data_IF_899388397614
#
_entry.id   IF_899388397614
#
_cell.length_a   1.000
_cell.length_b   1.000
_cell.length_c   1.000
_cell.angle_alpha   90.00
_cell.angle_beta   90.00
_cell.angle_gamma   90.00
#
_symmetry.space_group_name_H-M   'P 1'
#
loop_
_entity.id
_entity.type
_entity.pdbx_description
1 polymer ?
#
# COMPACT_ATOMS: atom_id res chain seq x y z
N UNK A 1 20.01 -21.24 -28.60
CA UNK A 1 19.51 -20.00 -28.69
C UNK A 1 19.48 -19.18 -27.99
N UNK A 2 20.32 -17.87 -27.28
CA UNK A 2 20.91 -17.37 -25.98
C UNK A 2 19.43 -16.81 -25.92
N UNK A 3 18.67 -16.77 -24.56
CA UNK A 3 18.84 -15.57 -24.22
C UNK A 3 19.47 -14.47 -23.32
N UNK A 4 19.14 -13.55 -24.69
CA UNK A 4 19.49 -12.18 -24.39
C UNK A 4 19.40 -11.44 -23.01
N UNK A 5 20.44 -11.11 -22.67
CA UNK A 5 20.29 -10.41 -20.85
C UNK A 5 19.17 -9.99 -20.57
N UNK A 6 18.20 -9.96 -19.77
CA UNK A 6 16.54 -8.96 -19.54
C UNK A 6 17.36 -7.20 -19.51
N UNK A 7 18.50 -6.87 -19.50
CA UNK A 7 18.90 -5.63 -19.15
C UNK A 7 19.30 -5.59 -20.86
N UNK A 8 19.53 -6.05 -21.90
CA UNK A 8 20.07 -5.63 -23.30
C UNK A 8 18.39 -5.83 -23.77
N UNK A 9 17.32 -6.54 -23.94
CA UNK A 9 15.98 -6.30 -24.07
C UNK A 9 15.75 -5.00 -23.20
N UNK A 10 15.63 -4.75 -22.34
CA UNK A 10 14.95 -3.45 -21.52
C UNK A 10 15.60 -2.18 -21.98
N UNK A 11 16.88 -2.09 -22.13
CA UNK A 11 17.57 -0.85 -23.00
C UNK A 11 16.81 -1.03 -24.10
N UNK A 12 16.77 -1.90 -24.95
CA UNK A 12 16.05 -1.72 -26.50
C UNK A 12 14.71 -1.48 -26.50
N UNK A 13 13.92 -1.63 -25.67
CA UNK A 13 12.69 -1.00 -25.50
C UNK A 13 12.67 0.30 -24.85
N UNK A 14 13.74 1.36 -23.73
CA UNK A 14 13.64 1.90 -23.46
C UNK A 14 14.14 3.17 -24.60
N UNK A 15 15.08 2.85 -25.66
CA UNK A 15 15.08 3.21 -26.38
C UNK A 15 14.52 3.39 -28.09
N UNK A 16 13.32 3.03 -27.64
CA UNK A 16 11.93 3.48 -28.27
C UNK A 16 11.34 4.96 -28.15
N UNK A 17 10.45 5.71 -28.97
CA UNK A 17 10.46 6.49 -28.86
C UNK A 17 9.03 6.78 -27.97
N UNK A 18 8.30 5.94 -27.79
CA UNK A 18 6.97 5.59 -27.16
C UNK A 18 7.24 5.39 -25.77
N UNK A 19 8.96 5.01 -25.28
CA UNK A 19 9.17 4.96 -23.80
C UNK A 19 10.08 6.02 -23.65
N UNK A 20 10.05 7.69 -24.46
CA UNK A 20 10.76 8.43 -23.85
C UNK A 20 10.53 9.17 -22.68
N UNK A 21 9.18 9.12 -22.22
CA UNK A 21 8.96 9.61 -20.83
C UNK A 21 9.60 9.02 -20.04
N UNK A 22 9.50 7.16 -19.90
CA UNK A 22 10.09 6.04 -18.99
C UNK A 22 11.72 6.69 -19.10
N UNK A 23 12.28 6.57 -20.31
CA UNK A 23 13.75 6.86 -19.93
C UNK A 23 13.97 7.92 -19.53
N UNK A 24 13.33 9.42 -19.79
CA UNK A 24 13.89 10.23 -19.28
C UNK A 24 13.06 10.45 -17.42
N UNK A 25 12.31 9.71 -17.29
CA UNK A 25 12.60 9.58 -15.14
C UNK A 25 13.40 8.49 -14.92
N UNK A 26 13.77 7.40 -16.00
CA UNK A 26 15.07 6.55 -15.08
C UNK A 26 16.30 7.70 -14.91
N UNK A 27 16.74 8.30 -15.95
CA UNK A 27 17.87 9.13 -16.05
C UNK A 27 17.66 9.86 -14.90
N UNK A 28 16.69 11.35 -14.66
CA UNK A 28 16.36 11.50 -13.57
C UNK A 28 16.53 11.22 -12.03
N UNK A 29 15.80 9.68 -11.61
CA UNK A 29 15.93 8.99 -10.71
C UNK A 29 17.46 8.26 -10.58
N UNK A 30 18.05 8.33 -11.60
CA UNK A 30 19.32 7.67 -10.84
C UNK A 30 20.33 8.95 -10.81
N UNK A 31 20.01 10.29 -11.39
CA UNK A 31 21.14 11.33 -10.78
C UNK A 31 20.11 11.66 -9.51
N UNK A 32 19.36 11.59 -9.12
CA UNK A 32 18.66 12.05 -7.63
C UNK A 32 18.83 11.40 -6.60
N UNK A 33 19.32 10.07 -7.32
CA UNK A 33 20.25 9.14 -6.11
C UNK A 33 21.46 9.41 -5.96
N UNK A 34 22.15 10.03 -7.02
CA UNK A 34 23.71 10.35 -6.84
C UNK A 34 23.80 11.56 -5.83
N UNK A 35 23.21 13.02 -6.07
CA UNK A 35 22.89 13.97 -5.76
C UNK A 35 22.52 13.92 -4.03
N UNK A 36 21.60 13.40 -3.60
CA UNK A 36 21.48 13.40 -2.43
C UNK A 36 22.15 12.90 -1.31
N UNK A 37 22.08 13.65 -0.02
CA UNK A 37 22.73 12.23 1.06
C UNK A 37 22.08 11.35 1.70
N UNK A 38 22.67 10.48 1.68
CA UNK A 38 21.97 9.35 2.84
C UNK A 38 20.83 9.07 3.15
N UNK A 39 20.69 10.45 4.29
CA UNK A 39 19.49 10.75 4.97
C UNK A 39 18.20 10.99 4.16
N UNK A 40 18.40 12.20 3.21
CA UNK A 40 17.83 12.37 2.68
C UNK A 40 17.19 11.95 1.18
N UNK A 41 17.69 10.76 0.95
CA UNK A 41 17.99 9.55 0.12
C UNK A 41 16.92 8.28 0.53
N UNK A 42 16.96 8.02 1.96
CA UNK A 42 15.90 7.67 2.40
C UNK A 42 14.74 7.87 3.12
N UNK A 43 14.87 9.07 2.36
CA UNK A 43 13.01 9.98 3.34
C UNK A 43 12.78 10.99 1.91
N UNK A 44 13.19 10.49 0.48
CA UNK A 44 12.91 10.92 -0.71
C UNK A 44 12.79 9.87 -1.81
N UNK A 45 11.79 9.60 -2.58
CA UNK A 45 11.95 9.09 -3.98
C UNK A 45 11.21 9.54 -4.95
N UNK A 46 11.83 10.24 -6.20
CA UNK A 46 10.91 10.48 -7.66
C UNK A 46 9.68 9.46 -7.58
N UNK A 47 8.42 10.13 -8.01
CA UNK A 47 7.56 9.49 -8.33
C UNK A 47 7.23 8.97 -9.89
N UNK A 48 6.94 10.48 -10.36
CA UNK A 48 6.82 10.71 -11.98
C UNK A 48 7.43 12.31 -12.25
N UNK A 49 7.13 12.65 -13.49
CA UNK A 49 7.11 14.24 -14.16
C UNK A 49 5.97 13.91 -14.58
N UNK A 50 5.37 15.54 -14.54
CA UNK A 50 4.39 16.11 -15.04
C UNK A 50 4.51 17.42 -15.73
N UNK A 51 4.44 17.81 -16.93
CA UNK A 51 4.70 19.42 -17.31
C UNK A 51 6.18 19.64 -16.71
N UNK A 52 7.08 18.93 -17.15
CA UNK A 52 9.15 18.77 -16.24
C UNK A 52 8.98 18.98 -15.26
N UNK A 53 7.81 19.32 -14.24
CA UNK A 53 8.09 19.08 -12.68
C UNK A 53 8.06 17.55 -12.00
N UNK A 54 9.42 17.35 -11.42
CA UNK A 54 9.77 16.07 -10.62
C UNK A 54 8.78 16.12 -9.34
N UNK A 55 8.24 15.07 -9.17
CA UNK A 55 7.20 14.97 -8.06
C UNK A 55 7.91 13.82 -6.97
N UNK A 56 8.30 13.97 -6.38
CA UNK A 56 8.87 13.44 -4.94
C UNK A 56 8.14 12.98 -4.13
N UNK A 57 8.24 11.57 -3.26
CA UNK A 57 7.52 11.38 -1.94
C UNK A 57 8.55 11.49 -0.94
N UNK A 58 7.72 12.40 0.33
CA UNK A 58 8.53 12.07 1.06
C UNK A 58 7.52 11.90 2.52
N UNK A 59 8.14 10.90 3.84
CA UNK A 59 7.05 10.49 4.33
C UNK A 59 6.49 11.17 5.55
N UNK A 60 6.64 12.71 5.54
CA UNK A 60 5.98 13.66 6.18
C UNK A 60 5.97 14.84 5.88
N UNK A 61 5.53 15.59 6.79
CA UNK A 61 5.53 17.30 6.16
C UNK A 61 6.69 17.99 6.57
N UNK A 62 7.25 17.40 7.31
CA UNK A 62 8.88 17.97 8.40
C UNK A 62 9.79 17.53 7.13
N UNK A 63 10.16 16.00 6.84
CA UNK A 63 10.39 16.34 5.36
C UNK A 63 10.40 17.20 4.37
N UNK A 64 9.35 16.98 3.49
CA UNK A 64 8.52 17.79 2.90
C UNK A 64 9.17 19.56 2.74
N UNK A 65 9.18 19.70 4.09
CA UNK A 65 9.53 21.31 4.19
C UNK A 65 11.09 21.57 4.01
N UNK A 66 11.79 20.95 4.77
CA UNK A 66 13.41 20.32 4.92
C UNK A 66 13.45 20.36 3.41
N UNK A 67 13.06 19.82 2.02
CA UNK A 67 13.54 19.54 1.17
C UNK A 67 13.05 20.88 0.10
N UNK A 68 12.12 21.13 0.38
CA UNK A 68 11.66 22.52 -0.15
C UNK A 68 12.38 23.45 -0.02
N UNK A 69 12.96 23.70 1.06
CA UNK A 69 14.07 25.04 1.74
C UNK A 69 15.29 24.55 0.78
N UNK A 70 15.60 23.32 0.54
CA UNK A 70 16.73 22.81 -0.25
C UNK A 70 16.42 23.38 -2.00
N UNK A 71 15.06 23.15 -2.00
CA UNK A 71 14.43 22.87 -3.65
C UNK A 71 15.27 23.49 -4.05
N UNK A 72 15.62 24.87 -4.55
CA UNK A 72 16.28 25.76 -5.90
C UNK A 72 17.93 24.99 -5.72
N UNK A 73 18.62 24.81 -4.94
CA UNK A 73 19.91 24.88 -5.02
C UNK A 73 19.89 22.63 -5.55
N UNK A 74 18.72 21.70 -5.05
CA UNK A 74 18.53 20.51 -5.86
C UNK A 74 18.08 20.49 -7.07
N UNK A 75 17.10 21.53 -7.20
CA UNK A 75 16.87 21.59 -8.89
C UNK A 75 18.30 22.19 -9.72
N UNK A 76 19.04 22.87 -9.17
CA UNK A 76 20.24 23.09 -10.11
C UNK A 76 21.15 22.33 -10.18
N UNK A 77 21.46 21.56 -9.23
CA UNK A 77 22.44 20.74 -9.41
C UNK A 77 21.92 19.00 -10.39
N UNK A 78 20.41 19.30 -10.17
CA UNK A 78 19.92 17.90 -10.88
C UNK A 78 20.08 18.65 -12.17
N UNK A 79 19.87 19.83 -12.75
CA UNK A 79 19.32 20.38 -14.01
C UNK A 79 21.11 20.46 -14.75
N UNK A 80 21.60 20.78 -13.85
CA UNK A 80 23.47 20.64 -14.73
C UNK A 80 23.41 19.35 -15.24
N UNK A 81 23.10 18.39 -14.47
CA UNK A 81 23.52 16.84 -15.61
C UNK A 81 21.90 16.74 -16.65
N UNK A 82 21.01 17.20 -15.83
CA UNK A 82 19.61 17.21 -17.08
C UNK A 82 19.97 17.46 -18.16
N UNK A 83 19.47 16.93 -19.34
CA UNK A 83 19.34 17.81 -20.84
C UNK A 83 17.64 16.64 -21.05
N UNK A 84 16.42 17.41 -21.21
CA UNK A 84 16.08 18.43 -21.00
C UNK A 84 15.99 18.99 -19.41
N UNK A 85 16.25 19.78 -19.00
CA UNK A 85 15.78 20.39 -17.99
C UNK A 85 14.66 20.23 -17.05
N UNK A 86 14.16 20.18 -16.12
CA UNK A 86 13.51 20.29 -15.22
C UNK A 86 12.95 21.66 -15.13
N UNK A 87 11.49 22.40 -14.93
CA UNK A 87 11.19 23.57 -14.47
C UNK A 87 11.36 23.48 -13.26
N UNK A 88 10.96 22.44 -12.18
CA UNK A 88 10.80 22.88 -10.71
C UNK A 88 10.72 21.18 -10.15
N UNK A 89 10.83 21.39 -9.13
CA UNK A 89 10.68 19.65 -7.47
C UNK A 89 9.48 20.09 -6.88
N UNK A 90 8.54 19.10 -6.77
CA UNK A 90 7.54 19.00 -5.86
C UNK A 90 7.22 17.61 -4.70
N UNK A 91 7.21 18.35 -3.53
CA UNK A 91 7.66 17.49 -2.48
C UNK A 91 6.05 16.90 -1.86
N UNK A 92 5.88 15.91 -1.83
CA UNK A 92 4.08 15.17 -1.13
C UNK A 92 4.07 14.17 -0.30
N UNK A 93 3.63 13.92 0.50
CA UNK A 93 3.33 12.90 1.38
C UNK A 93 2.17 11.77 1.04
N UNK A 94 1.65 12.35 -0.16
CA UNK A 94 1.03 10.98 -0.43
C UNK A 94 0.87 10.03 -1.07
N UNK A 95 2.22 10.26 -1.66
CA UNK A 95 2.64 8.85 -2.64
C UNK A 95 3.68 8.38 -1.76
N UNK A 96 3.93 8.63 -0.45
CA UNK A 96 4.90 7.85 0.22
C UNK A 96 4.76 6.49 0.45
N UNK A 97 3.32 6.03 1.08
CA UNK A 97 3.20 4.44 0.91
C UNK A 97 2.74 3.97 -0.59
N UNK A 98 2.72 4.47 -1.50
CA UNK A 98 2.70 4.02 -2.42
C UNK A 98 4.24 2.94 -3.01
N UNK A 99 4.08 2.14 -2.40
CA UNK A 99 5.05 1.71 -2.60
C UNK A 99 4.39 0.47 -3.73
N UNK A 100 5.47 0.21 -5.35
CA UNK A 100 4.85 -1.21 -5.42
C UNK A 100 4.45 -2.19 -5.11
N UNK A 101 3.47 -3.08 -5.55
CA UNK A 101 2.55 -4.18 -5.11
C UNK A 101 3.72 -5.14 -4.58
N UNK A 102 5.23 -5.02 -4.64
CA UNK A 102 6.16 -6.19 -4.30
C UNK A 102 6.81 -5.02 -3.07
N UNK A 103 6.67 -5.40 -1.90
CA UNK A 103 7.09 -5.31 -0.41
C UNK A 103 7.32 -6.38 -0.06
N UNK A 104 8.78 -6.55 0.26
CA UNK A 104 9.22 -8.52 1.23
C UNK A 104 8.61 -8.03 1.87
N UNK A 105 8.08 -7.01 2.93
CA UNK A 105 7.63 -7.16 4.01
C UNK A 105 6.27 -6.75 4.46
N UNK A 106 5.59 -6.19 2.86
CA UNK A 106 4.45 -6.54 2.97
C UNK A 106 3.68 -8.04 2.87
N UNK A 107 3.28 -8.62 3.72
CA UNK A 107 2.34 -9.58 3.75
C UNK A 107 2.33 -9.88 2.44
N UNK A 108 2.76 -11.23 1.80
CA UNK A 108 2.20 -11.65 0.73
C UNK A 108 0.85 -12.19 0.33
N UNK A 109 0.18 -10.89 -0.97
CA UNK A 109 -0.66 -10.73 -1.41
C UNK A 109 -1.76 -12.03 -1.37
N UNK A 110 -1.63 -13.08 -1.42
CA UNK A 110 -2.22 -14.36 -1.44
C UNK A 110 -2.18 -14.72 0.15
N UNK A 111 -2.08 -13.72 1.28
CA UNK A 111 -2.02 -14.42 2.99
C UNK A 111 -3.67 -13.55 3.05
N UNK A 112 -4.36 -14.52 3.80
CA UNK A 112 -5.94 -14.44 3.53
C UNK A 112 -5.73 -13.30 4.65
N UNK A 113 -6.75 -12.44 4.49
CA UNK A 113 -6.54 -11.41 5.58
C UNK A 113 -7.94 -11.62 6.89
N UNK A 114 -7.92 -11.39 8.18
CA UNK A 114 -9.07 -11.85 8.71
C UNK A 114 -10.62 -11.58 8.51
N UNK A 115 -10.17 -9.86 7.94
CA UNK A 115 -11.52 -9.34 7.09
C UNK A 115 -12.00 -9.65 5.80
N UNK A 116 -11.05 -10.72 5.12
CA UNK A 116 -11.30 -10.98 3.89
C UNK A 116 -12.60 -11.67 4.32
N UNK A 117 -13.55 -11.94 3.33
CA UNK A 117 -15.08 -12.67 3.00
C UNK A 117 -14.46 -13.40 2.28
N UNK A 118 -15.26 -15.09 2.47
CA UNK A 118 -15.29 -15.92 1.73
C UNK A 118 -16.13 -15.18 0.53
N UNK A 119 -15.27 -14.75 -0.80
CA UNK A 119 -16.09 -14.56 -1.84
C UNK A 119 -16.81 -16.31 -2.16
N UNK A 120 -17.79 -16.70 -2.96
CA UNK A 120 -18.14 -17.34 -3.05
C UNK A 120 -17.21 -17.19 -4.11
N UNK A 121 -16.68 -18.58 -4.57
CA UNK A 121 -15.47 -18.87 -5.32
C UNK A 121 -16.07 -18.79 -7.01
N UNK A 122 -15.72 -17.47 -7.27
CA UNK A 122 -15.73 -16.86 -8.66
C UNK A 122 -14.68 -17.62 -9.30
N UNK A 123 -15.18 -19.33 -9.59
CA UNK A 123 -14.22 -20.18 -9.86
C UNK A 123 -14.08 -19.81 -12.07
N UNK A 124 -15.13 -18.97 -12.02
CA UNK A 124 -14.52 -18.71 -13.53
C UNK A 124 -14.58 -16.74 -13.17
N UNK A 125 -13.18 -16.36 -13.79
CA UNK A 125 -13.56 -15.22 -14.10
C UNK A 125 -14.39 -14.99 -15.12
N UNK A 126 -15.58 -14.08 -14.88
CA UNK A 126 -16.25 -13.80 -15.78
C UNK A 126 -15.48 -13.13 -17.42
N UNK A 127 -15.37 -14.35 -18.13
CA UNK A 127 -14.87 -14.04 -19.23
C UNK A 127 -15.11 -12.79 -19.75
N UNK A 128 -14.21 -12.11 -19.94
CA UNK A 128 -14.47 -10.61 -20.64
C UNK A 128 -14.84 -11.01 -22.14
N UNK A 129 -16.03 -11.65 -22.05
CA UNK A 129 -16.70 -11.12 -23.56
C UNK A 129 -16.31 -9.43 -23.43
N UNK A 130 -15.69 -9.20 -24.24
CA UNK A 130 -15.83 -8.23 -24.91
C UNK A 130 -17.07 -7.81 -24.94
N UNK A 131 -17.57 -7.38 -24.40
CA UNK A 131 -19.43 -6.63 -24.58
C UNK A 131 -19.37 -5.53 -23.59
N UNK A 132 -19.06 -4.23 -23.51
CA UNK A 132 -19.24 -3.02 -22.74
C UNK A 132 -20.72 -3.28 -22.43
N UNK A 133 -21.03 -4.03 -21.87
CA UNK A 133 -22.58 -3.74 -20.89
C UNK A 133 -22.76 -2.87 -20.64
N UNK A 134 -22.60 -1.53 -20.73
CA UNK A 134 -22.83 -0.39 -19.90
C UNK A 134 -24.56 -0.50 -19.19
N UNK A 135 -24.65 -1.09 -18.53
CA UNK A 135 -25.32 -0.20 -17.66
C UNK A 135 -25.45 1.17 -17.21
N UNK A 136 -26.58 1.59 -18.58
CA UNK A 136 -26.36 2.93 -18.37
C UNK A 136 -27.28 3.78 -17.64
N UNK A 137 -27.61 3.09 -16.62
CA UNK A 137 -28.06 3.87 -15.20
C UNK A 137 -27.19 4.17 -13.77
N UNK A 138 -26.74 4.81 -13.52
CA UNK A 138 -26.02 4.93 -12.17
C UNK A 138 -26.53 4.61 -11.04
N UNK A 139 -27.92 4.78 -11.32
CA UNK A 139 -28.97 4.17 -9.66
C UNK A 139 -28.86 2.95 -9.96
N UNK A 140 -29.11 2.04 -11.11
CA UNK A 140 -29.17 1.26 -11.20
C UNK A 140 -27.73 0.20 -11.04
N UNK A 141 -26.79 0.30 -11.58
CA UNK A 141 -25.45 0.18 -11.01
C UNK A 141 -25.40 0.16 -9.29
N UNK A 142 -26.04 1.72 -9.07
CA UNK A 142 -25.91 1.56 -7.04
C UNK A 142 -26.69 0.30 -6.37
N UNK A 143 -27.67 0.09 -7.16
CA UNK A 143 -28.89 -0.83 -6.63
C UNK A 143 -28.23 -2.15 -6.79
N UNK A 144 -27.85 -2.57 -7.95
CA UNK A 144 -26.82 -4.07 -8.25
C UNK A 144 -25.83 -4.35 -7.02
N UNK A 145 -25.01 -3.39 -7.07
CA UNK A 145 -24.05 -3.39 -6.09
C UNK A 145 -24.72 -3.27 -4.71
N UNK A 146 -25.91 -2.64 -4.07
CA UNK A 146 -25.90 -3.11 -2.70
C UNK A 146 -26.86 -4.38 -2.55
N UNK A 147 -27.73 -4.65 -3.62
CA UNK A 147 -27.95 -6.10 -3.14
C UNK A 147 -27.37 -7.08 -3.61
N UNK A 148 -25.90 -7.09 -4.39
CA UNK A 148 -24.68 -7.86 -4.11
C UNK A 148 -24.30 -7.71 -2.66
N UNK A 149 -24.01 -6.53 -2.19
CA UNK A 149 -23.41 -6.47 -0.89
C UNK A 149 -24.12 -6.86 0.50
N UNK A 150 -25.19 -6.84 0.23
CA UNK A 150 -26.76 -7.49 1.12
C UNK A 150 -26.51 -8.67 1.26
N UNK A 151 -26.32 -9.30 -0.27
CA UNK A 151 -25.97 -11.20 -0.30
C UNK A 151 -24.79 -11.33 0.72
N UNK A 152 -23.59 -11.03 -0.19
CA UNK A 152 -22.53 -10.75 1.23
C UNK A 152 -22.79 -11.30 2.48
N UNK A 153 -23.20 -10.18 3.18
CA UNK A 153 -23.48 -10.12 4.42
C UNK A 153 -24.24 -10.91 5.19
N UNK A 154 -25.46 -11.16 4.22
CA UNK A 154 -26.48 -12.18 4.69
C UNK A 154 -25.81 -14.16 5.10
N UNK A 155 -24.72 -13.80 4.68
CA UNK A 155 -23.99 -15.10 5.11
C UNK A 155 -22.53 -15.17 6.39
N UNK A 156 -22.77 -13.95 6.60
CA UNK A 156 -22.17 -13.71 7.57
C UNK A 156 -22.01 -14.24 8.88
N UNK A 157 -21.59 -14.40 9.86
CA UNK A 157 -22.23 -14.51 11.13
C UNK A 157 -21.90 -13.21 11.72
N UNK A 158 -22.56 -13.29 12.72
CA UNK A 158 -22.98 -11.99 13.75
C UNK A 158 -22.21 -11.60 14.99
N UNK A 159 -21.55 -10.64 15.00
CA UNK A 159 -20.70 -10.06 16.05
C UNK A 159 -21.53 -10.32 17.62
N UNK A 160 -21.04 -10.73 18.61
CA UNK A 160 -21.75 -11.17 19.91
C UNK A 160 -21.98 -9.77 20.87
N UNK A 161 -21.03 -8.36 20.38
CA UNK A 161 -21.77 -7.03 20.93
C UNK A 161 -22.06 -6.39 20.07
N UNK A 162 -22.25 -6.70 19.05
CA UNK A 162 -22.89 -5.04 18.08
C UNK A 162 -24.20 -6.32 17.23
N UNK A 163 -24.38 -7.15 16.92
CA UNK A 163 -24.68 -7.55 16.11
C UNK A 163 -24.72 -7.82 14.46
N UNK A 164 -24.07 -7.29 14.21
CA UNK A 164 -23.32 -6.92 12.93
C UNK A 164 -22.80 -7.94 11.87
N UNK A 165 -23.28 -7.96 10.65
CA UNK A 165 -22.80 -9.11 10.09
C UNK A 165 -20.54 -9.00 10.03
N UNK A 166 -20.41 -10.20 10.47
CA UNK A 166 -18.53 -10.36 11.20
C UNK A 166 -18.06 -11.24 10.04
N UNK A 167 -16.85 -10.58 9.72
CA UNK A 167 -16.08 -12.13 8.88
C UNK A 167 -15.58 -13.06 9.76
N UNK A 168 -15.82 -13.88 9.30
CA UNK A 168 -14.99 -15.40 10.31
C UNK A 168 -14.09 -15.44 10.82
N UNK A 169 -12.76 -14.70 10.29
CA UNK A 169 -11.64 -13.95 10.16
C UNK A 169 -10.94 -13.20 11.85
N UNK A 170 -12.45 -12.41 11.58
CA UNK A 170 -12.39 -10.85 12.95
C UNK A 170 -12.89 -11.59 14.06
N UNK A 171 -13.62 -12.38 13.89
CA UNK A 171 -14.29 -13.62 15.06
C UNK A 171 -12.98 -14.42 15.50
N UNK A 172 -12.48 -15.17 14.37
CA UNK A 172 -11.27 -15.68 15.29
C UNK A 172 -10.50 -14.76 16.09
N UNK A 173 -9.98 -13.95 15.56
CA UNK A 173 -8.63 -13.34 15.67
C UNK A 173 -9.13 -12.51 16.90
N UNK A 174 -10.56 -11.53 17.15
CA UNK A 174 -10.44 -10.75 18.10
C UNK A 174 -12.13 -11.17 19.30
N UNK A 175 -12.71 -12.02 18.80
CA UNK A 175 -13.91 -12.56 19.19
C UNK A 175 -15.28 -11.75 18.90
N UNK A 176 -15.37 -10.52 18.10
CA UNK A 176 -15.96 -9.55 18.28
C UNK A 176 -15.58 -8.79 16.67
N UNK A 177 -16.47 -8.02 15.88
CA UNK A 177 -16.02 -7.03 14.81
C UNK A 177 -15.26 -5.92 15.07
N UNK A 178 -14.14 -5.60 13.90
CA UNK A 178 -13.39 -4.83 13.77
C UNK A 178 -13.81 -3.51 14.35
N UNK A 179 -15.58 -2.78 14.47
CA UNK A 179 -16.05 -1.82 15.21
C UNK A 179 -15.61 -2.22 16.43
N UNK A 180 -16.31 -2.94 16.93
CA UNK A 180 -16.23 -3.04 18.32
C UNK A 180 -14.66 -3.47 19.22
N UNK A 181 -13.97 -4.67 18.77
CA UNK A 181 -12.36 -4.40 19.23
C UNK A 181 -12.00 -2.51 19.19
N UNK A 182 -11.94 -2.10 17.86
CA UNK A 182 -11.07 -0.28 18.55
C UNK A 182 -11.80 0.30 19.67
N UNK A 183 -13.36 -0.17 20.01
CA UNK A 183 -13.76 0.58 20.97
C UNK A 183 -13.43 0.47 22.32
N UNK A 184 -13.07 -1.43 22.41
CA UNK A 184 -12.30 -2.27 23.42
C UNK A 184 -11.50 -1.82 23.66
N UNK A 185 -10.09 -1.41 22.70
CA UNK A 185 -8.95 -0.97 22.30
C UNK A 185 -9.36 0.42 23.39
N UNK A 186 -9.91 1.42 22.90
CA UNK A 186 -10.26 3.17 23.39
C UNK A 186 -10.25 2.91 25.04
N UNK A 187 -11.51 2.03 25.21
CA UNK A 187 -11.78 1.32 26.66
C UNK A 187 -10.58 1.39 27.59
N UNK A 188 -9.86 0.36 27.00
CA UNK A 188 -8.86 -0.03 27.97
C UNK A 188 -7.33 0.58 27.70
N UNK A 189 -7.15 2.34 26.87
CA UNK A 189 -6.29 3.00 26.95
C UNK A 189 -7.14 4.13 27.53
N UNK A 190 -6.53 4.45 29.00
CA UNK A 190 -6.72 5.66 29.82
C UNK A 190 -5.54 6.46 29.10
N UNK A 191 -5.54 7.04 28.10
CA UNK A 191 -4.76 8.38 27.62
C UNK A 191 -3.12 7.86 28.49
N UNK A 192 -2.38 7.25 26.77
CA UNK A 192 -1.39 6.79 27.53
C UNK A 192 -0.51 5.93 26.28
N UNK A 193 0.32 7.06 25.77
CA UNK A 193 0.53 6.20 24.41
C UNK A 193 0.76 5.10 23.40
N UNK A 194 0.15 5.41 22.84
CA UNK A 194 -0.47 4.33 21.72
C UNK A 194 0.74 3.25 21.42
N UNK A 195 1.04 2.12 22.22
CA UNK A 195 1.76 0.84 22.12
C UNK A 195 0.90 -0.71 21.30
N UNK A 196 0.60 -1.36 20.51
CA UNK A 196 -0.22 -2.28 20.53
C UNK A 196 -0.42 -3.16 21.58
N UNK A 197 -1.12 -3.69 21.66
CA UNK A 197 -0.61 -5.09 23.26
C UNK A 197 -0.18 -6.09 22.31
N UNK A 198 0.97 -6.76 22.99
CA UNK A 198 1.93 -7.79 22.69
C UNK A 198 0.48 -8.99 22.37
N UNK A 199 0.94 -10.01 21.89
CA UNK A 199 0.12 -11.15 21.66
C UNK A 199 0.35 -12.25 22.71
N UNK A 200 -0.41 -12.53 23.77
CA UNK A 200 -0.65 -13.23 24.43
C UNK A 200 0.56 -14.60 24.86
N UNK A 201 1.87 -14.67 25.77
CA UNK A 201 2.51 -15.72 25.59
C UNK A 201 1.84 -16.54 26.32
N UNK A 202 1.94 -18.00 25.87
CA UNK A 202 1.91 -19.16 25.86
C UNK A 202 2.24 -19.56 27.85
N UNK A 203 1.04 -19.92 28.61
CA UNK A 203 1.15 -20.14 29.74
C UNK A 203 2.49 -21.26 30.57
N UNK A 204 2.97 -21.26 31.35
CA UNK A 204 3.95 -21.79 31.98
C UNK A 204 3.40 -22.78 33.02
N UNK A 205 3.06 -24.11 32.85
CA UNK A 205 2.67 -24.51 33.75
C UNK A 205 3.08 -24.24 35.11
N UNK A 206 2.48 -23.93 35.91
CA UNK A 206 3.08 -23.60 37.75
C UNK A 206 3.27 -25.42 38.20
N UNK A 207 4.48 -25.53 39.05
CA UNK A 207 4.36 -26.63 39.90
C UNK A 207 3.54 -27.82 39.83
N UNK A 208 4.47 -28.85 39.97
CA UNK A 208 4.09 -30.11 40.68
C UNK A 208 4.59 -30.64 41.92
N UNK A 209 4.12 -30.03 42.98
CA UNK A 209 4.36 -30.35 44.23
C UNK A 209 4.23 -32.33 44.16
N UNK A 210 4.87 -33.50 44.28
CA UNK A 210 4.67 -34.46 44.86
C UNK A 210 5.89 -35.24 45.36
N UNK A 211 6.05 -34.89 47.02
CA UNK A 211 6.62 -36.15 47.92
C UNK A 211 5.91 -37.63 47.64
N UNK A 212 7.06 -38.37 47.81
CA UNK A 212 7.08 -39.10 48.90
C UNK A 212 8.56 -40.10 49.09
N UNK A 213 9.03 -40.23 50.23
CA UNK A 213 9.53 -41.06 51.42
C UNK A 213 11.47 -41.09 51.15
#
# INVERSE_FOLDING_TARGET
MGFQSIDHLLNHLLDQPAWAHQKRFTAVNERWQKILPKKSLANSHPIRIIDDVLWVATPNHTWSQHLNLQRRRLLAQLNAQLNPPLKDLRFSTVHWHRRPAYSPLAADPNLPHPSQLPLPNRQDPPQRTDAHQTTSDPVEAVRHWAETQQQLFAGLPACPRCQRATPPGELQRWQVCSFCIVQIWQEQQPLGLGVPPEPPTPETPLDRDDDPE
#
